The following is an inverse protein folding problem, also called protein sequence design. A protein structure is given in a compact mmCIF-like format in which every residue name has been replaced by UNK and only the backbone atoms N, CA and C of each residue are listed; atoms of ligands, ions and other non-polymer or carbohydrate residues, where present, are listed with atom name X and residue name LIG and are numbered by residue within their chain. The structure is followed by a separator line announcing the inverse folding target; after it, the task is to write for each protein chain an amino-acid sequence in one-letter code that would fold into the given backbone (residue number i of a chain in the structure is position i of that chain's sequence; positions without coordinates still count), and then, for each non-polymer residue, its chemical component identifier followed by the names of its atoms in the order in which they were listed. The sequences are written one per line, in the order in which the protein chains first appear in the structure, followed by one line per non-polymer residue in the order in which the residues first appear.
data_IF_211792728300
#
_entry.id   IF_211792728300
#
_cell.length_a   1.000
_cell.length_b   1.000
_cell.length_c   1.000
_cell.angle_alpha   90.00
_cell.angle_beta   90.00
_cell.angle_gamma   90.00
#
_symmetry.space_group_name_H-M   'P 1'
#
loop_
_entity.id
_entity.type
_entity.pdbx_description
1 polymer ?
#
# COMPACT_ATOMS: atom_id res chain seq x y z
N UNK A 1 12.71 -18.87 -5.23
CA UNK A 1 13.34 -18.25 -3.74
C UNK A 1 11.72 -17.87 -3.57
N UNK A 2 11.15 -17.48 -1.92
CA UNK A 2 10.65 -16.83 -1.72
C UNK A 2 10.74 -16.00 -0.49
N UNK A 3 10.44 -14.42 -1.27
CA UNK A 3 10.87 -13.17 -0.60
C UNK A 3 9.62 -12.45 0.34
N UNK A 4 9.58 -12.23 1.61
CA UNK A 4 8.38 -11.41 2.04
C UNK A 4 9.19 -10.02 3.05
N UNK A 5 8.35 -9.39 3.32
CA UNK A 5 8.72 -7.74 4.36
C UNK A 5 8.74 -8.43 5.71
N UNK A 6 9.09 -7.97 6.44
CA UNK A 6 9.50 -8.71 7.42
C UNK A 6 8.48 -8.38 8.74
N UNK A 7 8.33 -9.33 9.64
CA UNK A 7 7.52 -8.93 10.93
C UNK A 7 5.52 -9.64 9.87
N UNK A 8 5.60 -9.28 9.03
CA UNK A 8 4.23 -10.45 8.26
C UNK A 8 4.79 -11.59 8.24
N UNK A 9 3.04 -12.00 9.13
CA UNK A 9 2.65 -13.51 8.83
C UNK A 9 1.17 -13.69 7.95
N UNK A 10 1.49 -15.15 7.10
CA UNK A 10 0.26 -15.04 5.81
C UNK A 10 -0.17 -16.26 6.53
N UNK A 11 -1.45 -16.35 7.04
CA UNK A 11 -1.99 -17.66 7.01
C UNK A 11 -3.01 -18.06 6.18
N UNK A 12 -4.08 -18.95 6.57
CA UNK A 12 -5.29 -18.71 6.02
C UNK A 12 -6.33 -17.73 6.51
N UNK A 13 -6.14 -16.67 7.71
CA UNK A 13 -7.13 -16.20 7.95
C UNK A 13 -6.85 -14.93 7.26
N UNK A 14 -5.75 -14.84 6.50
CA UNK A 14 -4.83 -13.39 6.09
C UNK A 14 -3.62 -13.19 6.40
N UNK A 15 -3.41 -11.96 6.38
CA UNK A 15 -2.35 -11.21 6.57
C UNK A 15 -1.95 -10.82 7.86
N UNK A 16 -1.01 -10.64 8.76
CA UNK A 16 -0.91 -9.53 9.49
C UNK A 16 0.07 -9.50 10.14
N UNK A 17 0.43 -8.12 10.74
CA UNK A 17 2.18 -7.71 11.13
C UNK A 17 1.66 -7.67 12.60
N UNK A 18 3.36 -7.75 12.64
CA UNK A 18 3.25 -7.91 14.24
C UNK A 18 4.13 -6.17 14.37
N UNK A 19 3.14 -5.24 15.76
CA UNK A 19 3.24 -4.76 16.34
C UNK A 19 2.59 -4.31 17.62
N UNK A 20 3.84 -4.95 18.56
CA UNK A 20 3.48 -5.06 20.24
C UNK A 20 3.11 -6.46 20.01
N UNK A 21 1.80 -6.93 18.77
CA UNK A 21 0.76 -7.89 18.97
C UNK A 21 0.57 -8.29 17.48
N UNK A 22 0.28 -9.27 17.14
CA UNK A 22 -0.31 -9.85 15.81
C UNK A 22 -1.44 -8.93 15.62
N UNK A 23 -1.51 -8.39 13.93
CA UNK A 23 -2.74 -7.57 13.76
C UNK A 23 -2.71 -7.49 12.70
N UNK A 24 -4.16 -7.90 12.37
CA UNK A 24 -4.62 -7.91 10.84
C UNK A 24 -4.53 -6.75 10.00
N UNK A 25 -3.48 -6.92 8.83
CA UNK A 25 -3.70 -5.94 7.94
C UNK A 25 -4.84 -5.25 7.31
N UNK A 26 -5.75 -6.93 6.57
CA UNK A 26 -6.20 -6.39 5.25
C UNK A 26 -7.65 -5.05 5.76
N UNK A 27 -7.35 -4.55 4.87
CA UNK A 27 -8.68 -3.97 5.19
C UNK A 27 -9.63 -4.06 3.85
N UNK A 28 -10.71 -4.09 4.19
CA UNK A 28 -12.02 -4.23 2.97
C UNK A 28 -12.21 -3.15 2.31
N UNK A 29 -12.04 -3.15 1.65
CA UNK A 29 -12.97 -2.00 0.29
C UNK A 29 -14.40 -2.38 -0.08
N UNK A 30 -15.39 -1.41 0.36
CA UNK A 30 -16.82 -1.34 -0.15
C UNK A 30 -16.92 -1.38 -1.75
N UNK A 31 -17.86 -2.34 -2.14
CA UNK A 31 -18.39 -2.51 -3.33
C UNK A 31 -18.53 -1.40 -4.02
N UNK A 32 -18.77 -0.20 -3.48
CA UNK A 32 -19.76 0.69 -4.31
C UNK A 32 -18.31 2.06 -4.37
N UNK A 33 -17.05 1.79 -3.74
CA UNK A 33 -16.13 2.90 -3.67
C UNK A 33 -15.01 2.53 -4.25
N UNK A 34 -14.05 3.38 -4.84
CA UNK A 34 -13.37 3.33 -6.07
C UNK A 34 -12.05 3.75 -4.84
N UNK A 35 -11.63 3.48 -3.89
CA UNK A 35 -10.90 3.87 -2.68
C UNK A 35 -9.63 2.84 -2.56
N UNK A 36 -9.49 1.97 -3.95
CA UNK A 36 -8.16 0.47 -3.56
C UNK A 36 -6.98 1.15 -3.13
N UNK A 37 -6.79 2.68 -3.95
CA UNK A 37 -5.02 3.18 -3.71
C UNK A 37 -5.00 3.89 -2.12
N UNK A 38 -6.70 4.14 -1.27
CA UNK A 38 -6.10 4.64 0.43
C UNK A 38 -6.11 3.20 0.51
N UNK A 39 -7.26 2.35 0.46
CA UNK A 39 -6.85 1.00 1.19
C UNK A 39 -5.62 0.59 0.87
N UNK A 40 -4.80 -0.21 0.22
CA UNK A 40 -3.56 -0.04 -0.04
C UNK A 40 -2.81 0.56 0.59
N UNK A 41 -2.66 1.77 0.29
CA UNK A 41 -1.56 2.78 1.48
C UNK A 41 -2.08 2.57 2.69
N UNK A 42 -3.04 2.79 3.13
CA UNK A 42 -3.12 2.62 4.50
C UNK A 42 -2.68 1.09 5.27
N UNK A 43 -3.17 -0.07 4.48
CA UNK A 43 -2.56 -0.93 4.58
C UNK A 43 -1.08 -1.35 4.97
N UNK A 44 -0.48 -0.25 3.90
CA UNK A 44 1.18 0.45 3.54
C UNK A 44 1.52 0.43 5.34
N UNK A 45 1.32 1.85 5.43
CA UNK A 45 1.32 2.50 6.65
C UNK A 45 1.36 1.67 7.96
N UNK A 46 0.20 0.73 8.08
CA UNK A 46 0.34 -0.39 9.06
C UNK A 46 1.17 -1.58 9.22
N UNK A 47 1.71 -1.78 7.57
CA UNK A 47 3.22 -2.61 7.84
C UNK A 47 4.35 -1.48 8.77
N UNK A 48 4.42 -0.34 7.89
CA UNK A 48 5.24 0.31 8.08
C UNK A 48 5.51 1.11 9.74
N UNK A 49 4.33 0.37 10.38
CA UNK A 49 3.94 0.76 12.13
C UNK A 49 3.72 1.70 12.09
N UNK A 50 3.76 3.15 11.14
CA UNK A 50 3.51 4.70 10.77
C UNK A 50 1.89 4.27 11.97
N UNK A 51 1.30 3.68 11.51
CA UNK A 51 -0.35 3.47 12.29
C UNK A 51 -0.45 2.23 12.41
N UNK A 52 -1.88 2.83 13.62
CA UNK A 52 -1.88 1.24 14.04
C UNK A 52 -3.18 0.81 14.01
N UNK A 53 -3.45 -0.70 13.80
CA UNK A 53 -5.23 -1.25 13.37
C UNK A 53 -6.34 -0.22 14.15
N UNK A 54 -5.90 0.13 15.33
CA UNK A 54 -7.11 1.04 16.36
C UNK A 54 -7.44 2.07 15.45
N UNK A 55 -6.65 2.99 15.33
CA UNK A 55 -6.26 4.62 14.96
C UNK A 55 -6.76 3.72 13.42
N UNK A 56 -6.36 3.45 12.96
CA UNK A 56 -7.22 3.50 10.86
C UNK A 56 -8.95 2.77 10.73
N UNK A 57 -9.16 1.91 12.03
CA UNK A 57 -10.39 1.59 11.99
C UNK A 57 -11.82 2.53 13.05
N UNK A 58 -11.28 3.01 13.76
CA UNK A 58 -11.35 3.38 14.98
C UNK A 58 -11.89 5.01 14.63
N UNK A 59 -11.87 5.61 13.23
CA UNK A 59 -11.77 7.03 12.44
C UNK A 59 -12.34 7.83 13.39
N UNK A 60 -13.37 7.94 14.24
CA UNK A 60 -14.02 8.74 15.22
C UNK A 60 -13.11 9.21 15.77
N UNK A 61 -12.03 8.42 16.69
CA UNK A 61 -10.97 8.89 17.54
C UNK A 61 -9.60 9.55 17.08
N UNK A 62 -9.45 8.97 15.96
CA UNK A 62 -8.02 9.35 15.22
C UNK A 62 -8.50 10.99 14.49
N UNK A 63 -9.90 11.32 14.45
CA UNK A 63 -9.95 12.87 14.05
C UNK A 63 -9.53 14.05 14.86
N UNK A 64 -9.67 13.30 16.06
CA UNK A 64 -9.10 14.63 17.22
C UNK A 64 -8.03 15.41 17.07
N UNK A 65 -8.01 16.62 16.47
CA UNK A 65 -6.81 17.35 16.95
C UNK A 65 -6.15 17.66 15.70
N UNK A 66 -5.18 18.72 15.84
CA UNK A 66 -4.08 19.41 14.48
C UNK A 66 -2.75 18.14 14.79
N UNK A 67 -3.21 16.83 14.96
CA UNK A 67 -1.81 15.78 14.99
C UNK A 67 -1.80 15.64 13.12
N UNK A 68 -0.35 15.07 12.86
CA UNK A 68 -0.21 15.03 11.40
C UNK A 68 -1.51 13.80 10.67
N UNK A 69 -1.41 12.46 11.67
CA UNK A 69 -2.39 11.63 11.80
C UNK A 69 -3.83 11.98 11.03
N UNK A 70 -4.44 12.93 12.03
CA UNK A 70 -5.61 13.57 12.63
C UNK A 70 -5.71 14.35 11.04
N UNK A 71 -5.36 14.87 10.45
CA UNK A 71 -5.05 15.48 9.51
C UNK A 71 -4.62 14.75 7.72
N UNK A 72 -4.45 13.73 8.01
CA UNK A 72 -4.11 12.57 6.83
C UNK A 72 -5.30 12.55 6.79
N UNK A 73 -5.69 11.78 7.83
CA UNK A 73 -7.41 11.04 8.03
C UNK A 73 -8.62 12.05 7.63
N UNK A 74 -8.37 13.14 7.92
CA UNK A 74 -9.55 14.32 7.30
C UNK A 74 -9.35 14.54 5.89
N UNK A 75 -8.00 14.80 5.13
CA UNK A 75 -7.75 14.73 4.33
C UNK A 75 -8.56 13.39 3.12
N UNK A 76 -8.20 12.38 3.55
CA UNK A 76 -8.74 11.00 2.60
C UNK A 76 -10.08 10.75 3.05
N UNK A 77 -10.75 11.04 3.97
CA UNK A 77 -12.66 10.64 4.62
C UNK A 77 -12.69 11.45 5.08
N UNK A 78 -12.56 12.73 4.79
CA UNK A 78 -13.59 13.81 5.51
C UNK A 78 -14.07 14.81 4.30
N UNK A 79 -12.76 15.65 3.83
CA UNK A 79 -12.41 16.67 2.60
C UNK A 79 -12.67 15.75 1.30
N UNK A 80 -12.62 14.88 1.26
CA UNK A 80 -12.48 14.31 -0.56
C UNK A 80 -13.21 13.19 -0.56
N UNK A 81 -13.95 12.91 0.84
CA UNK A 81 -14.69 11.54 1.01
C UNK A 81 -13.83 10.10 0.90
N UNK A 82 -14.43 8.88 0.56
CA UNK A 82 -14.27 8.03 -0.22
C UNK A 82 -14.68 8.26 -1.42
N UNK A 83 -13.41 8.51 -2.29
CA UNK A 83 -14.12 8.68 -3.62
C UNK A 83 -14.13 7.11 -4.45
N UNK A 84 -15.39 7.49 -5.13
CA UNK A 84 -16.00 6.31 -6.18
C UNK A 84 -15.05 6.52 -7.34
N UNK A 85 -14.28 7.71 -7.85
CA UNK A 85 -13.25 7.63 -8.83
C UNK A 85 -12.10 7.32 -8.68
N UNK A 86 -11.94 6.82 -7.37
CA UNK A 86 -10.42 6.74 -6.68
C UNK A 86 -9.76 7.85 -6.55
N UNK A 87 -8.44 7.51 -6.15
CA UNK A 87 -7.34 8.43 -6.12
C UNK A 87 -6.01 8.13 -6.92
N UNK A 88 -5.54 9.14 -8.02
CA UNK A 88 -4.23 8.96 -8.55
C UNK A 88 -3.35 8.94 -7.16
N UNK A 89 -1.91 8.36 -7.58
CA UNK A 89 -1.08 8.14 -6.52
C UNK A 89 -0.22 9.22 -6.42
N UNK A 90 -0.47 10.19 -7.90
CA UNK A 90 0.28 11.65 -7.09
C UNK A 90 -0.43 12.25 -6.47
N UNK A 91 -1.78 12.33 -6.19
CA UNK A 91 -2.54 12.51 -5.23
C UNK A 91 -2.31 12.43 -4.05
N UNK A 92 -2.41 10.85 -3.76
CA UNK A 92 -1.90 10.52 -2.46
C UNK A 92 -0.58 10.86 -2.01
N UNK A 93 1.05 10.48 -2.83
CA UNK A 93 1.40 11.35 -2.73
C UNK A 93 1.79 12.78 -2.38
N UNK A 94 1.12 13.48 -2.63
CA UNK A 94 0.82 15.06 -2.09
C UNK A 94 0.22 15.21 -1.29
N UNK A 95 -0.47 14.81 -0.67
CA UNK A 95 -1.52 14.58 0.22
C UNK A 95 -0.56 13.81 2.03
N UNK A 96 0.30 12.82 1.46
CA UNK A 96 1.54 12.26 2.23
C UNK A 96 2.09 13.16 3.11
N UNK A 97 2.82 14.17 1.55
CA UNK A 97 4.16 15.26 1.51
C UNK A 97 3.36 16.39 2.05
N UNK A 98 1.83 16.78 2.19
CA UNK A 98 1.33 17.50 3.20
C UNK A 98 1.23 17.94 4.15
N UNK A 99 0.65 16.56 4.97
CA UNK A 99 0.21 16.19 6.00
C UNK A 99 1.02 15.52 6.85
N UNK A 100 2.32 14.51 5.85
CA UNK A 100 2.73 13.37 6.75
C UNK A 100 4.10 13.40 6.71
N UNK A 101 4.79 14.30 6.12
CA UNK A 101 6.09 14.42 5.68
C UNK A 101 7.08 14.73 6.62
N UNK A 102 6.58 14.33 8.55
CA UNK A 102 7.92 13.93 8.97
C UNK A 102 7.52 12.62 9.39
N UNK A 103 6.55 11.76 9.16
CA UNK A 103 6.45 10.76 9.24
C UNK A 103 7.12 9.73 8.12
N UNK A 104 6.61 10.15 7.25
CA UNK A 104 6.57 9.25 6.02
C UNK A 104 7.16 10.29 4.85
N UNK A 105 8.40 9.44 4.14
CA UNK A 105 8.90 9.86 2.75
C UNK A 105 8.17 9.09 1.43
N UNK A 106 7.48 9.43 0.79
CA UNK A 106 6.67 9.35 0.02
C UNK A 106 7.10 9.44 -1.58
N UNK A 107 7.99 8.75 -2.66
CA UNK A 107 8.21 8.51 -4.00
C UNK A 107 6.45 8.07 -5.12
N UNK A 108 6.10 8.29 -6.28
CA UNK A 108 6.18 7.81 -7.20
C UNK A 108 6.38 7.92 -8.43
N UNK A 109 6.55 6.71 -8.90
CA UNK A 109 7.19 6.13 -10.21
C UNK A 109 5.91 6.04 -11.26
N UNK A 110 6.02 5.87 -12.52
CA UNK A 110 5.43 5.70 -13.76
C UNK A 110 5.93 5.20 -14.95
N UNK A 111 5.81 4.28 -15.16
CA UNK A 111 5.99 2.84 -15.45
C UNK A 111 4.95 3.09 -17.42
N UNK A 112 5.27 2.60 -18.29
CA UNK A 112 4.83 2.02 -19.47
C UNK A 112 4.65 0.51 -19.64
N UNK A 113 4.06 0.28 -20.85
CA UNK A 113 4.02 -1.69 -20.92
C UNK A 113 4.79 -1.83 -21.80
N UNK A 114 5.90 -1.22 -22.06
CA UNK A 114 7.31 -1.84 -22.70
C UNK A 114 8.24 -2.73 -22.15
N UNK A 115 8.93 -3.16 -22.39
CA UNK A 115 9.53 -4.44 -21.76
C UNK A 115 10.60 -4.03 -21.08
N UNK A 116 11.25 -3.15 -21.59
CA UNK A 116 12.18 -1.85 -20.19
C UNK A 116 11.55 -1.54 -18.86
N UNK A 117 10.62 -1.22 -19.20
CA UNK A 117 9.81 -0.62 -18.34
C UNK A 117 9.53 -1.37 -16.97
N UNK A 118 9.20 -2.82 -17.76
CA UNK A 118 8.29 -3.79 -16.95
C UNK A 118 9.79 -4.67 -16.30
N UNK A 119 10.98 -4.68 -16.96
CA UNK A 119 12.28 -5.07 -16.13
C UNK A 119 12.35 -4.22 -15.10
N UNK A 120 12.32 -3.13 -15.08
CA UNK A 120 12.49 -1.77 -14.29
C UNK A 120 11.96 -2.21 -13.29
N UNK A 121 10.77 -2.04 -13.25
CA UNK A 121 9.75 -1.95 -12.28
C UNK A 121 9.04 -3.79 -11.57
N UNK A 122 10.00 -4.17 -11.92
CA UNK A 122 10.06 -5.51 -11.34
C UNK A 122 11.50 -5.77 -10.91
N UNK A 123 12.83 -5.00 -10.68
CA UNK A 123 13.84 -4.85 -10.24
C UNK A 123 13.75 -3.62 -8.67
N UNK A 124 12.91 -2.67 -9.54
CA UNK A 124 12.19 -1.36 -8.23
C UNK A 124 11.48 -2.42 -7.37
N UNK A 125 10.50 -3.29 -7.20
CA UNK A 125 10.02 -4.01 -6.53
C UNK A 125 10.66 -5.47 -5.77
N UNK A 126 11.52 -5.40 -6.22
CA UNK A 126 12.70 -6.44 -5.19
C UNK A 126 13.23 -5.76 -4.74
N UNK A 127 13.65 -4.58 -4.98
CA UNK A 127 14.56 -3.69 -4.29
C UNK A 127 14.01 -3.50 -2.85
N UNK A 128 12.68 -2.65 -3.19
CA UNK A 128 11.90 -1.99 -2.41
C UNK A 128 11.78 -3.33 -0.94
N UNK A 129 11.29 -4.30 -1.94
CA UNK A 129 10.76 -5.52 -0.55
C UNK A 129 11.75 -6.14 0.17
N UNK A 130 13.60 -6.05 -0.45
CA UNK A 130 14.62 -7.01 -0.16
C UNK A 130 14.94 -5.69 1.18
N UNK A 131 14.43 -4.27 0.85
CA UNK A 131 14.89 -3.47 1.83
C UNK A 131 13.46 -2.97 3.10
N UNK A 132 12.69 -4.33 3.00
CA UNK A 132 11.27 -4.50 3.79
C UNK A 132 10.77 -3.32 3.50
N UNK A 133 10.28 -2.43 2.40
CA UNK A 133 9.39 -1.25 2.27
C UNK A 133 8.44 -1.95 1.02
N UNK A 134 7.08 -2.40 1.72
CA UNK A 134 5.92 -2.83 0.95
C UNK A 134 5.75 -1.64 0.22
N UNK A 135 5.16 -2.40 -1.56
CA UNK A 135 5.27 -0.84 -2.18
C UNK A 135 3.87 -1.45 -3.08
N UNK A 136 3.51 0.28 -2.61
CA UNK A 136 2.04 0.27 -3.36
C UNK A 136 1.91 0.46 -4.75
N UNK A 137 0.87 -0.43 -5.55
CA UNK A 137 1.26 -0.47 -7.00
C UNK A 137 -0.07 -0.07 -7.83
N UNK A 138 -0.63 -0.14 -9.04
CA UNK A 138 -1.36 0.08 -9.45
C UNK A 138 -0.88 -1.11 -11.22
N UNK A 139 -2.31 -1.48 -10.95
CA UNK A 139 -2.63 -2.45 -12.44
C UNK A 139 -3.40 -1.45 -12.84
N UNK A 140 -3.05 -1.42 -14.31
CA UNK A 140 -4.19 -1.17 -15.49
C UNK A 140 -4.52 -2.38 -16.53
N UNK A 141 -5.61 -1.83 -15.99
CA UNK A 141 -6.47 -2.81 -17.51
C UNK A 141 -7.69 -2.48 -18.38
N UNK A 142 -8.17 -2.84 -19.62
CA UNK A 142 -9.08 -1.94 -20.02
C UNK A 142 -10.62 -1.74 -19.20
N UNK A 143 -10.52 -0.53 -19.17
CA UNK A 143 -11.86 0.13 -18.58
C UNK A 143 -11.96 0.37 -16.37
N UNK A 144 -10.40 0.42 -16.31
CA UNK A 144 -10.07 0.94 -15.16
C UNK A 144 -8.43 0.55 -14.79
N UNK A 145 -8.10 0.74 -13.20
CA UNK A 145 -6.73 0.54 -12.48
C UNK A 145 -7.47 -0.34 -11.51
N UNK A 146 -6.40 -0.91 -10.88
CA UNK A 146 -6.56 -1.37 -9.22
C UNK A 146 -5.46 -1.32 -9.04
N UNK A 147 -5.44 -0.29 -7.50
CA UNK A 147 -4.18 -0.55 -6.86
C UNK A 147 -3.96 -1.50 -5.77
N UNK A 148 -3.27 -2.46 -5.53
CA UNK A 148 -2.74 -3.44 -4.20
C UNK A 148 -1.47 -2.94 -3.73
N UNK A 149 -0.99 -3.92 -2.61
CA UNK A 149 -0.18 -3.74 -2.35
C UNK A 149 0.58 -4.95 -2.08
N UNK A 150 1.86 -4.81 -2.90
CA UNK A 150 3.13 -5.81 -3.15
C UNK A 150 4.06 -6.34 -1.27
N UNK A 151 3.81 -7.10 -1.21
CA UNK A 151 4.47 -7.51 0.63
C UNK A 151 5.57 -8.43 0.40
N UNK A 152 5.79 -8.92 -0.70
CA UNK A 152 6.71 -9.94 -1.57
C UNK A 152 6.89 -10.42 -2.68
N UNK A 153 7.40 -11.20 -3.25
CA UNK A 153 7.90 -11.77 -4.38
C UNK A 153 8.37 -13.34 -4.36
N UNK A 154 8.08 -13.75 -5.36
CA UNK A 154 8.03 -15.51 -5.51
C UNK A 154 9.26 -15.29 -7.15
N UNK A 155 10.44 -16.22 -7.16
CA UNK A 155 11.26 -16.30 -7.70
C UNK A 155 11.61 -17.92 -8.26
N UNK A 156 11.02 -18.16 -9.30
CA UNK A 156 11.17 -19.40 -9.73
C UNK A 156 12.40 -20.02 -11.05
N UNK A 157 12.95 -20.99 -10.64
CA UNK A 157 13.97 -21.09 -11.32
C UNK A 157 13.17 -21.77 -12.91
N UNK A 158 13.09 -21.25 -14.07
CA UNK A 158 12.82 -22.10 -15.14
C UNK A 158 13.82 -22.85 -15.70
N UNK A 159 14.05 -24.15 -14.75
CA UNK A 159 14.79 -24.93 -15.09
C UNK A 159 15.04 -25.21 -16.54
N UNK A 160 16.01 -25.43 -17.36
CA UNK A 160 16.46 -25.51 -18.26
C UNK A 160 16.29 -26.48 -18.98
N UNK A 161 15.00 -26.64 -19.91
CA UNK A 161 14.85 -28.16 -20.70
C UNK A 161 16.03 -28.94 -21.44
N UNK A 162 16.68 -29.43 -20.85
CA UNK A 162 17.48 -30.57 -21.63
C UNK A 162 16.68 -31.11 -22.81
N UNK A 163 16.88 -30.17 -23.80
CA UNK A 163 17.10 -30.77 -25.30
C UNK A 163 17.66 -31.77 -25.69
#
# INVERSE_FOLDING_TARGET
MIKIVRDIDITALGVSVYNRKWQPIHLQQGEMDGACAVYSMMMNLLILKVLTRSQVVNLNTTFKGNTAKGRLFKEFFVTEGLCRDGFYFSEIKEKLSHSFAKEVTSSALQYTASLSDQTIFVEELKTAINDNLPLVTAISFRGGAHAILAIGYEEQEIGRAHV
#
